data_IF_019268488494
#
_entry.id   IF_019268488494
#
_cell.length_a   1.000
_cell.length_b   1.000
_cell.length_c   1.000
_cell.angle_alpha   90.00
_cell.angle_beta   90.00
_cell.angle_gamma   90.00
#
_symmetry.space_group_name_H-M   'P 1'
#
loop_
_entity.id
_entity.type
_entity.pdbx_description
1 polymer ?
#
# COMPACT_ATOMS: atom_id res chain seq x y z
N UNK A 1 -17.34 2.97 18.60
CA UNK A 1 -15.77 3.21 18.37
C UNK A 1 -14.90 2.24 17.55
N UNK A 2 -15.33 1.47 16.91
CA UNK A 2 -14.78 0.86 15.82
C UNK A 2 -14.52 2.43 14.91
N UNK A 3 -15.40 2.90 13.85
CA UNK A 3 -15.57 3.96 12.73
C UNK A 3 -14.64 5.15 14.03
N UNK A 4 -14.99 5.46 15.34
CA UNK A 4 -14.02 6.27 15.28
C UNK A 4 -11.99 6.49 15.69
N UNK A 5 -11.86 4.92 15.74
CA UNK A 5 -10.47 4.07 15.54
C UNK A 5 -10.39 4.24 14.42
N UNK A 6 -10.75 3.69 13.76
CA UNK A 6 -9.99 3.99 11.63
C UNK A 6 -10.64 5.05 11.58
N UNK A 7 -11.20 6.32 12.01
CA UNK A 7 -10.89 7.45 11.81
C UNK A 7 -9.63 8.00 12.16
N UNK A 8 -8.99 7.91 13.77
CA UNK A 8 -8.11 8.26 14.31
C UNK A 8 -6.96 7.38 13.55
N UNK A 9 -6.87 6.42 13.30
CA UNK A 9 -5.98 5.90 12.83
C UNK A 9 -5.51 6.51 11.14
N UNK A 10 -6.39 6.44 10.26
CA UNK A 10 -6.33 7.33 9.39
C UNK A 10 -5.24 8.61 9.25
N UNK A 11 -6.32 9.16 10.29
CA UNK A 11 -5.90 11.08 10.31
C UNK A 11 -4.34 10.92 10.91
N UNK A 12 -3.50 10.06 11.87
CA UNK A 12 -2.47 10.28 12.31
C UNK A 12 -1.11 9.64 11.59
N UNK A 13 -1.74 8.46 11.15
CA UNK A 13 -0.93 7.35 10.33
C UNK A 13 -1.29 7.30 8.98
N UNK A 14 -1.78 7.40 8.56
CA UNK A 14 -1.87 7.53 6.78
C UNK A 14 -0.88 8.19 6.19
N UNK A 15 -0.59 7.67 4.86
CA UNK A 15 0.74 7.75 4.08
C UNK A 15 0.33 7.51 2.72
N UNK A 16 0.76 8.30 1.78
CA UNK A 16 0.91 7.71 0.42
C UNK A 16 1.36 6.39 0.02
N UNK A 17 2.12 5.64 0.81
CA UNK A 17 2.55 4.40 0.72
C UNK A 17 2.35 3.26 1.68
N UNK A 18 1.17 3.62 2.87
CA UNK A 18 0.63 3.19 4.01
C UNK A 18 0.86 3.49 5.22
N UNK A 19 0.65 2.63 5.95
CA UNK A 19 0.53 3.42 7.50
C UNK A 19 1.68 3.80 8.11
N UNK A 20 2.21 4.49 9.08
CA UNK A 20 3.24 4.87 10.02
C UNK A 20 3.26 3.91 11.38
N UNK A 21 4.10 3.41 11.13
CA UNK A 21 4.50 2.67 12.38
C UNK A 21 4.35 3.30 13.48
N UNK A 22 4.46 4.76 14.57
CA UNK A 22 4.23 5.31 15.02
C UNK A 22 3.44 6.49 14.56
N UNK A 23 3.12 7.31 15.66
CA UNK A 23 2.39 8.71 15.10
C UNK A 23 3.64 9.66 15.45
N UNK A 24 3.56 10.26 14.66
CA UNK A 24 4.61 11.52 14.28
C UNK A 24 4.66 12.67 15.47
N UNK A 25 3.34 12.91 16.55
CA UNK A 25 3.04 13.20 17.33
C UNK A 25 3.79 12.70 18.78
N UNK A 26 4.63 11.72 18.57
CA UNK A 26 5.16 10.63 19.83
C UNK A 26 6.34 10.77 19.87
N UNK A 27 7.21 11.64 20.93
CA UNK A 27 8.49 11.89 20.86
C UNK A 27 9.38 10.77 20.28
N UNK A 28 9.06 9.33 20.22
CA UNK A 28 9.95 8.58 20.02
C UNK A 28 9.90 8.40 18.36
N UNK A 29 8.84 9.12 17.59
CA UNK A 29 9.09 9.80 16.24
C UNK A 29 10.48 9.41 15.61
N UNK A 30 10.48 8.59 14.38
CA UNK A 30 11.97 8.78 14.02
C UNK A 30 11.31 8.67 12.17
N UNK A 31 11.46 10.53 11.99
CA UNK A 31 10.76 10.37 9.90
C UNK A 31 11.46 9.29 9.17
N UNK A 32 12.72 9.16 9.51
CA UNK A 32 13.50 8.50 7.75
C UNK A 32 14.01 7.27 8.40
N UNK A 33 13.91 6.32 7.29
CA UNK A 33 14.33 5.28 7.31
C UNK A 33 15.78 5.00 6.42
N UNK A 34 17.10 5.71 7.26
CA UNK A 34 18.02 5.78 6.42
C UNK A 34 19.27 5.94 7.39
N UNK A 35 20.26 6.09 7.34
CA UNK A 35 21.96 5.61 7.87
C UNK A 35 21.93 4.49 7.87
N UNK A 36 23.42 3.86 8.55
CA UNK A 36 23.72 2.22 8.76
C UNK A 36 22.53 1.51 9.59
N UNK A 37 23.15 0.40 9.53
CA UNK A 37 22.35 -0.88 10.17
C UNK A 37 21.91 -0.41 11.19
N UNK A 38 22.26 0.29 12.28
CA UNK A 38 22.05 0.86 13.43
C UNK A 38 20.40 1.67 13.59
N UNK A 39 21.16 2.79 12.95
CA UNK A 39 20.23 3.71 12.46
C UNK A 39 18.78 3.39 12.13
N UNK A 40 19.28 2.33 10.95
CA UNK A 40 17.81 1.71 10.45
C UNK A 40 17.12 0.72 11.27
N UNK A 41 17.80 -0.06 11.97
CA UNK A 41 17.11 -1.00 13.46
C UNK A 41 16.13 0.49 14.13
N UNK A 42 17.03 0.91 14.56
CA UNK A 42 16.54 2.06 15.28
C UNK A 42 15.16 2.80 15.10
N UNK A 43 14.81 3.04 13.56
CA UNK A 43 13.94 3.80 13.09
C UNK A 43 12.55 2.75 12.68
N UNK A 44 12.81 1.37 12.36
CA UNK A 44 12.41 0.15 11.52
C UNK A 44 10.52 0.23 12.12
N UNK A 45 10.37 0.43 13.19
CA UNK A 45 9.30 0.05 14.28
C UNK A 45 8.62 1.76 14.49
N UNK A 46 9.53 3.02 14.71
CA UNK A 46 9.73 3.90 15.05
C UNK A 46 8.92 5.17 14.14
N UNK A 47 7.96 5.06 13.03
CA UNK A 47 7.71 6.19 12.25
C UNK A 47 7.67 5.81 10.86
N UNK A 48 8.77 4.49 10.68
CA UNK A 48 8.52 3.93 9.28
C UNK A 48 7.13 3.54 8.76
N UNK A 49 7.27 4.22 7.68
CA UNK A 49 6.06 3.03 6.48
C UNK A 49 5.78 2.07 6.58
N UNK A 50 5.00 1.42 6.44
CA UNK A 50 4.72 -0.32 6.13
C UNK A 50 3.54 -0.26 4.74
N UNK A 51 3.86 -0.73 3.26
CA UNK A 51 3.42 -1.22 3.05
C UNK A 51 2.25 -2.17 2.69
N UNK A 52 2.22 -3.19 3.39
CA UNK A 52 1.61 -4.00 3.32
C UNK A 52 0.52 -4.23 4.41
N UNK A 53 0.80 -2.72 5.27
CA UNK A 53 -0.87 -2.62 6.23
C UNK A 53 -1.52 -1.92 5.39
N UNK A 54 -1.81 -1.68 4.02
CA UNK A 54 -2.94 -0.54 3.17
C UNK A 54 -4.03 -2.31 3.45
N UNK A 55 -3.74 -3.57 3.29
CA UNK A 55 -4.77 -4.69 3.03
C UNK A 55 -5.32 -4.50 4.07
N UNK A 56 -4.79 -4.95 5.33
CA UNK A 56 -5.72 -5.16 6.64
C UNK A 56 -6.42 -3.84 6.96
N UNK A 57 -6.15 -2.72 6.53
CA UNK A 57 -6.50 -0.89 6.67
C UNK A 57 -7.82 -0.53 5.92
N UNK A 58 -7.24 -1.40 4.71
CA UNK A 58 -8.79 -1.09 3.72
C UNK A 58 -10.17 -1.69 4.30
N UNK A 59 -9.72 -2.79 4.24
CA UNK A 59 -10.65 -4.22 4.99
C UNK A 59 -11.60 -3.30 6.39
N UNK A 60 -10.65 -3.17 7.28
CA UNK A 60 -11.37 -3.01 8.16
C UNK A 60 -12.26 -0.79 8.11
N UNK A 61 -11.41 -0.14 6.92
CA UNK A 61 -12.05 0.82 7.04
C UNK A 61 -13.71 0.72 5.78
N UNK A 62 -13.56 -0.24 5.23
CA UNK A 62 -14.51 -0.75 4.35
C UNK A 62 -16.08 -1.28 4.84
N UNK A 63 -15.50 -1.83 6.04
CA UNK A 63 -15.90 -2.59 6.96
C UNK A 63 -17.41 -1.55 7.73
N UNK A 64 -16.33 -0.34 8.43
CA UNK A 64 -17.21 0.19 9.15
C UNK A 64 -18.01 1.44 8.55
N UNK A 65 -17.74 1.36 6.67
CA UNK A 65 -18.67 2.33 6.19
C UNK A 65 -19.60 1.53 5.14
N UNK A 66 -19.99 -0.13 5.90
CA UNK A 66 -21.01 -0.53 5.16
C UNK A 66 -20.19 -0.95 3.48
N UNK A 67 -19.30 -0.70 3.19
CA UNK A 67 -18.68 -1.37 1.89
C UNK A 67 -19.20 -1.06 0.76
N UNK A 68 -20.31 -0.17 0.36
CA UNK A 68 -20.61 -0.15 -0.70
C UNK A 68 -20.09 0.81 -1.63
N UNK A 69 -20.73 1.22 -2.92
CA UNK A 69 -19.88 1.31 -4.30
C UNK A 69 -19.26 2.92 -4.12
N UNK A 70 -19.81 3.77 -3.44
CA UNK A 70 -19.14 5.31 -2.90
C UNK A 70 -17.68 5.17 -1.69
N UNK A 71 -17.54 4.21 -1.32
CA UNK A 71 -16.78 3.35 -0.21
C UNK A 71 -15.86 2.86 -0.91
N UNK A 72 -15.65 1.93 -1.79
CA UNK A 72 -15.19 1.15 -2.47
C UNK A 72 -14.37 2.51 -3.28
N UNK A 73 -14.87 2.99 -3.74
CA UNK A 73 -14.24 3.73 -4.99
C UNK A 73 -13.50 4.68 -4.42
N UNK A 74 -13.82 5.43 -3.05
CA UNK A 74 -12.82 5.99 -2.06
C UNK A 74 -11.65 5.59 -1.68
N UNK A 75 -11.61 4.42 -1.44
CA UNK A 75 -10.55 3.62 -0.85
C UNK A 75 -9.51 3.20 -2.02
N UNK A 76 -10.26 2.60 -3.01
CA UNK A 76 -9.34 2.73 -4.14
C UNK A 76 -8.38 3.92 -4.24
N UNK A 77 -8.98 4.58 -4.39
CA UNK A 77 -8.89 6.06 -5.30
C UNK A 77 -7.75 6.79 -4.40
N UNK A 78 -7.76 6.39 -2.67
CA UNK A 78 -6.90 6.83 -1.44
C UNK A 78 -5.94 6.26 -1.15
N UNK A 79 -6.26 5.08 -0.79
CA UNK A 79 -5.03 3.98 0.09
C UNK A 79 -4.72 3.04 -1.42
N UNK A 80 -5.44 2.40 -2.36
CA UNK A 80 -4.96 1.62 -3.78
C UNK A 80 -3.89 2.50 -4.65
N UNK A 81 -4.78 3.34 -5.17
CA UNK A 81 -4.11 3.80 -6.13
C UNK A 81 -2.36 4.27 -6.10
N UNK A 82 -2.30 5.00 -5.29
CA UNK A 82 -0.91 5.46 -4.66
C UNK A 82 -0.05 4.73 -4.52
N UNK A 83 -0.27 2.91 -4.15
CA UNK A 83 0.51 2.37 -4.40
C UNK A 83 0.71 1.47 -5.96
N UNK A 84 -0.30 1.44 -6.44
CA UNK A 84 -0.25 0.96 -8.02
C UNK A 84 0.62 2.08 -8.55
N UNK A 85 0.98 3.49 -8.62
CA UNK A 85 1.76 4.28 -8.59
C UNK A 85 3.38 3.96 -8.41
N UNK A 86 3.55 3.52 -7.43
CA UNK A 86 4.58 3.13 -6.78
C UNK A 86 5.26 1.71 -7.64
N UNK A 87 4.64 0.85 -8.42
CA UNK A 87 4.77 0.30 -8.74
C UNK A 87 5.78 0.46 -10.03
N UNK A 88 6.05 1.48 -10.65
CA UNK A 88 7.29 2.20 -11.21
C UNK A 88 8.01 2.90 -10.79
N UNK A 89 8.41 3.00 -9.67
CA UNK A 89 9.52 3.26 -8.53
C UNK A 89 10.04 2.06 -7.64
N UNK A 90 11.02 2.59 -7.52
CA UNK A 90 12.26 0.96 -6.86
C UNK A 90 12.77 0.06 -7.00
N UNK A 91 11.19 -0.74 -7.21
CA UNK A 91 11.44 -2.56 -7.87
C UNK A 91 10.12 -2.17 -8.93
N UNK A 92 10.57 -2.16 -10.56
CA UNK A 92 9.18 -2.31 -10.96
C UNK A 92 8.74 -3.56 -11.08
N UNK A 93 7.32 -3.40 -10.76
CA UNK A 93 6.34 -4.04 -10.62
C UNK A 93 6.10 -4.34 -9.36
N UNK A 94 6.79 -4.35 -8.39
CA UNK A 94 6.51 -4.70 -7.22
C UNK A 94 6.57 -3.25 -6.03
N UNK A 95 6.20 -3.85 -4.82
CA UNK A 95 5.81 -3.00 -3.69
C UNK A 95 7.08 -2.93 -2.69
N UNK A 96 7.55 -2.36 -1.99
CA UNK A 96 8.67 -1.67 -1.66
C UNK A 96 8.46 -2.59 -0.33
N UNK A 97 9.44 -2.68 1.07
CA UNK A 97 8.91 -3.07 2.08
C UNK A 97 8.77 -1.95 3.21
N UNK A 98 9.46 -1.23 3.07
CA UNK A 98 8.91 0.03 3.40
C UNK A 98 9.16 1.48 2.76
N UNK A 99 8.72 2.38 3.58
CA UNK A 99 9.19 4.06 3.35
C UNK A 99 9.34 4.67 4.81
N UNK A 100 10.11 6.11 4.01
CA UNK A 100 10.32 6.99 5.21
C UNK A 100 8.93 7.52 5.93
N UNK A 101 8.93 7.39 7.17
CA UNK A 101 7.15 8.46 7.77
C UNK A 101 7.48 9.78 6.99
N UNK A 102 8.15 10.19 6.36
CA UNK A 102 7.64 11.91 6.17
C UNK A 102 8.10 12.11 4.65
N UNK A 103 7.29 13.06 4.46
CA UNK A 103 7.23 13.31 2.75
C UNK A 103 8.73 13.69 2.05
N UNK A 104 8.86 12.80 1.03
CA UNK A 104 8.43 12.42 0.22
C UNK A 104 7.86 11.20 -0.04
N UNK A 105 7.98 10.57 1.29
CA UNK A 105 7.87 9.30 1.48
C UNK A 105 9.22 7.96 0.36
N UNK A 106 10.41 8.24 0.79
CA UNK A 106 11.11 7.34 -0.39
C UNK A 106 11.24 5.99 0.07
N UNK A 107 11.00 5.14 -0.88
CA UNK A 107 10.90 3.68 -0.55
C UNK A 107 12.17 3.23 0.24
N UNK A 108 12.22 2.43 1.02
CA UNK A 108 13.75 1.66 1.56
C UNK A 108 13.43 -0.02 1.58
N UNK A 109 14.62 -0.52 2.25
CA UNK A 109 14.32 -2.36 2.81
C UNK A 109 14.32 -2.67 1.43
N UNK A 110 14.01 -3.66 1.53
CA UNK A 110 13.58 -4.77 0.18
C UNK A 110 12.46 -4.44 -0.83
N UNK A 111 13.17 -3.86 -2.14
CA UNK A 111 12.18 -3.38 -3.14
C UNK A 111 11.17 -4.29 -3.39
N UNK A 112 11.79 -5.35 -3.66
CA UNK A 112 10.33 -6.94 -3.85
C UNK A 112 9.76 -7.16 -2.63
N UNK A 113 9.40 -6.66 -2.22
CA UNK A 113 8.64 -7.50 -1.10
C UNK A 113 7.04 -7.94 -1.15
N UNK A 114 6.97 -9.05 -0.72
CA UNK A 114 6.22 -10.10 -1.28
C UNK A 114 4.83 -9.73 -0.25
N UNK A 115 4.91 -9.94 1.03
CA UNK A 115 3.26 -9.38 1.62
C UNK A 115 2.97 -8.32 1.60
N UNK A 116 3.83 -6.54 0.94
CA UNK A 116 3.20 -5.39 0.16
C UNK A 116 2.38 -5.91 -1.16
N UNK A 117 3.10 -6.86 -1.65
CA UNK A 117 2.52 -7.11 -2.82
C UNK A 117 0.76 -7.75 -2.78
N UNK A 118 1.29 -8.54 -1.90
CA UNK A 118 -0.19 -10.23 -1.44
C UNK A 118 -0.96 -8.95 -0.49
N UNK A 119 -1.01 -7.97 0.00
CA UNK A 119 -1.84 -6.65 0.68
C UNK A 119 -2.20 -5.82 -0.37
N UNK A 120 -1.22 -5.29 -1.04
CA UNK A 120 -2.19 -4.65 -2.72
C UNK A 120 -3.01 -5.63 -3.36
N UNK A 121 -3.07 -6.75 -3.53
CA UNK A 121 -3.62 -7.54 -4.51
C UNK A 121 -4.76 -7.79 -3.72
N UNK A 122 -4.99 -7.94 -2.20
CA UNK A 122 -6.02 -8.39 -1.35
C UNK A 122 -7.28 -6.94 -1.32
N UNK A 123 -6.14 -5.94 -1.17
CA UNK A 123 -6.76 -4.70 -1.69
C UNK A 123 -7.72 -4.27 -2.61
N UNK A 124 -6.88 -4.52 -3.84
CA UNK A 124 -7.20 -4.43 -5.37
C UNK A 124 -8.89 -4.91 -4.92
N UNK A 125 -8.40 -6.41 -5.00
CA UNK A 125 -9.78 -7.08 -4.65
C UNK A 125 -11.08 -6.83 -3.59
N UNK A 126 -11.00 -6.21 -2.54
CA UNK A 126 -11.95 -5.89 -1.94
C UNK A 126 -12.08 -4.71 -2.31
N UNK A 127 -11.62 -3.40 -2.77
CA UNK A 127 -12.19 -2.24 -3.39
C UNK A 127 -13.14 -2.58 -5.33
N UNK A 128 -12.94 -3.35 -5.71
CA UNK A 128 -13.30 -3.74 -6.90
C UNK A 128 -14.81 -4.54 -6.75
N UNK A 129 -15.97 -4.28 -7.84
CA UNK A 129 -16.80 -5.22 -7.47
C UNK A 129 -16.97 -6.15 -7.79
N UNK A 130 -17.23 -7.58 -7.53
CA UNK A 130 -18.01 -8.47 -7.69
C UNK A 130 -18.20 -8.53 -8.74
N UNK A 131 -17.88 -9.14 -10.16
CA UNK A 131 -17.91 -8.86 -11.50
C UNK A 131 -17.49 -7.81 -12.62
N UNK A 132 -16.65 -7.07 -11.86
CA UNK A 132 -16.01 -6.06 -12.45
C UNK A 132 -14.38 -6.18 -13.64
N UNK A 133 -14.30 -7.87 -13.19
CA UNK A 133 -13.09 -8.44 -14.15
C UNK A 133 -13.58 -8.81 -15.35
N UNK A 134 -13.76 -7.90 -16.34
CA UNK A 134 -14.03 -8.08 -17.75
C UNK A 134 -13.19 -9.10 -18.64
N UNK A 135 -13.99 -10.01 -19.28
CA UNK A 135 -13.32 -11.05 -19.80
C UNK A 135 -11.84 -10.98 -19.87
N UNK A 136 -11.12 -12.12 -19.29
CA UNK A 136 -9.73 -11.58 -19.62
C UNK A 136 -9.63 -12.00 -21.23
N UNK A 137 -9.11 -10.94 -21.89
CA UNK A 137 -8.35 -11.03 -23.12
C UNK A 137 -7.67 -12.35 -23.44
N UNK A 138 -7.90 -13.30 -24.29
CA UNK A 138 -7.06 -14.55 -23.99
C UNK A 138 -5.94 -14.30 -24.77
N UNK A 139 -4.68 -14.78 -24.58
CA UNK A 139 -3.58 -14.60 -25.28
C UNK A 139 -3.37 -14.42 -26.81
N UNK A 140 -3.11 -13.42 -27.37
CA UNK A 140 -3.55 -13.64 -28.95
C UNK A 140 -2.21 -14.46 -28.94
N UNK A 141 -2.28 -15.87 -29.63
CA UNK A 141 -1.12 -16.57 -30.38
C UNK A 141 -0.73 -15.56 -31.39
N UNK A 142 0.39 -14.98 -31.50
CA UNK A 142 0.86 -14.10 -31.94
C UNK A 142 1.68 -15.83 -33.39
N UNK A 143 0.73 -16.20 -34.65
CA UNK A 143 1.20 -16.62 -35.53
C UNK A 143 2.47 -16.43 -35.98
N UNK A 144 3.57 -16.44 -35.63
CA UNK A 144 5.00 -16.62 -36.36
C UNK A 144 4.79 -17.09 -37.93
N UNK A 145 4.40 -16.19 -38.60
CA UNK A 145 4.91 -16.48 -40.20
C UNK A 145 6.19 -17.22 -40.53
N UNK A 146 6.22 -18.05 -40.45
CA UNK A 146 7.48 -18.70 -41.38
C UNK A 146 7.07 -18.54 -42.34
N UNK A 147 8.20 -17.14 -42.50
CA UNK A 147 9.36 -16.67 -43.87
C UNK A 147 9.93 -17.80 -44.77
N UNK A 148 9.77 -18.62 -45.51
CA UNK A 148 9.98 -19.14 -46.87
C UNK A 148 11.13 -20.05 -46.24
#
# INVERSE_FOLDING_TARGET
>A
RARVAMDTVEAALWTPLGLRSLSPDDPAYVPRYAGGPRERDAAYHAGTVWPWWVGPFVDAWLRVRRSDRSARRTARERFVAPLLAHLGDAGLGHVSEVADGDPPHAPGGCPFQAWSVGELLRALAAVDEPGSVGPRSAPTRSRLATAR
#
